data_IF_996524436921
#
_entry.id   IF_996524436921
#
_cell.length_a   1.000
_cell.length_b   1.000
_cell.length_c   1.000
_cell.angle_alpha   90.00
_cell.angle_beta   90.00
_cell.angle_gamma   90.00
#
_symmetry.space_group_name_H-M   'P 1'
#
loop_
_entity.id
_entity.type
_entity.pdbx_description
1 polymer ?
#
# COMPACT_ATOMS: atom_id res chain seq x y z
N UNK A 1 -1.17 7.13 -29.64
CA UNK A 1 0.50 6.90 -29.65
C UNK A 1 0.35 6.47 -28.07
N UNK A 2 0.18 5.21 -28.23
CA UNK A 2 0.50 4.63 -26.89
C UNK A 2 -0.13 4.29 -25.87
N UNK A 3 -0.89 3.44 -26.09
CA UNK A 3 -1.93 2.78 -24.82
C UNK A 3 -1.02 1.76 -23.99
N UNK A 4 -0.92 2.22 -23.08
CA UNK A 4 0.16 1.43 -21.66
C UNK A 4 -0.38 0.07 -21.13
N UNK A 5 -0.45 -0.78 -21.92
CA UNK A 5 -1.37 -1.74 -21.38
C UNK A 5 -0.57 -2.27 -20.04
N UNK A 6 -1.30 -2.30 -19.19
CA UNK A 6 -0.42 -2.25 -17.37
C UNK A 6 -0.03 -3.79 -18.08
N UNK A 7 1.39 -4.10 -17.87
CA UNK A 7 1.86 -5.31 -17.85
C UNK A 7 1.56 -5.54 -16.20
N UNK A 8 1.03 -7.16 -16.22
CA UNK A 8 0.86 -7.93 -14.97
C UNK A 8 2.15 -7.95 -13.75
N UNK A 9 1.50 -7.52 -12.64
CA UNK A 9 2.43 -6.90 -11.53
C UNK A 9 3.48 -8.18 -11.05
N UNK A 10 3.02 -9.30 -11.47
CA UNK A 10 4.23 -10.49 -11.15
C UNK A 10 5.09 -10.50 -12.55
N UNK A 11 5.11 -9.89 -13.49
CA UNK A 11 6.10 -10.32 -14.76
C UNK A 11 7.64 -9.43 -14.46
N UNK A 12 7.05 -7.95 -13.44
CA UNK A 12 7.53 -6.74 -13.71
C UNK A 12 8.80 -7.23 -12.28
N UNK A 13 8.70 -8.00 -11.58
CA UNK A 13 9.09 -8.39 -10.47
C UNK A 13 10.22 -9.19 -10.98
N UNK A 14 10.47 -10.05 -11.72
CA UNK A 14 11.19 -11.15 -12.46
C UNK A 14 12.43 -10.08 -13.18
N UNK A 15 12.14 -8.95 -13.33
CA UNK A 15 13.23 -7.61 -14.11
C UNK A 15 14.04 -7.43 -13.06
N UNK A 16 13.85 -7.24 -11.83
CA UNK A 16 14.46 -6.02 -10.80
C UNK A 16 15.41 -7.66 -9.74
N UNK A 17 16.77 -7.41 -9.66
CA UNK A 17 17.39 -7.76 -8.79
C UNK A 17 16.88 -7.56 -7.30
N UNK A 18 16.51 -6.58 -6.91
CA UNK A 18 15.90 -6.46 -5.82
C UNK A 18 14.17 -5.58 -6.07
N UNK A 19 13.41 -5.58 -5.40
CA UNK A 19 12.22 -4.80 -5.52
C UNK A 19 11.45 -4.87 -4.44
N UNK A 20 10.38 -3.81 -4.33
CA UNK A 20 9.89 -3.55 -2.95
C UNK A 20 8.26 -4.07 -3.37
N UNK A 21 7.93 -3.96 -2.13
CA UNK A 21 6.42 -4.85 -2.70
C UNK A 21 5.61 -4.16 -1.15
N UNK A 22 4.16 -3.95 -1.83
CA UNK A 22 3.43 -3.32 -0.43
C UNK A 22 2.35 -4.71 -0.69
N UNK A 23 1.78 -5.53 0.16
CA UNK A 23 0.24 -6.36 0.49
C UNK A 23 -0.35 -5.60 1.12
N UNK A 24 -1.83 -5.80 0.81
CA UNK A 24 -2.85 -5.77 2.61
C UNK A 24 -3.31 -7.19 2.54
N UNK A 25 -4.09 -7.57 3.36
CA UNK A 25 -4.93 -8.65 3.35
C UNK A 25 -6.04 -8.28 4.74
N UNK A 26 -6.72 -9.11 4.31
CA UNK A 26 -8.23 -9.38 5.64
C UNK A 26 -7.86 -11.05 6.03
N UNK A 27 -8.96 -11.27 6.83
CA UNK A 27 -8.78 -12.84 7.47
C UNK A 27 -9.23 -13.79 6.33
N UNK A 28 -9.92 -13.13 4.91
CA UNK A 28 -10.47 -13.53 3.94
C UNK A 28 -9.94 -13.83 2.82
N UNK A 29 -8.69 -12.57 2.36
CA UNK A 29 -8.41 -12.39 1.02
C UNK A 29 -7.12 -10.97 1.66
N UNK A 30 -6.23 -11.74 0.23
CA UNK A 30 -5.31 -10.62 0.00
C UNK A 30 -5.72 -10.10 -1.13
N UNK A 31 -4.75 -8.47 -1.33
CA UNK A 31 -4.96 -7.66 -1.93
C UNK A 31 -3.79 -7.24 -2.05
N UNK A 32 -3.57 -7.43 -3.54
CA UNK A 32 -2.00 -7.27 -4.15
C UNK A 32 -1.82 -8.38 -4.85
N UNK A 33 -0.02 -8.75 -4.32
CA UNK A 33 1.22 -7.51 -4.26
C UNK A 33 1.01 -6.48 -4.79
N UNK A 34 1.29 -5.36 -4.73
CA UNK A 34 1.69 -4.22 -5.20
C UNK A 34 2.81 -3.52 -5.63
N UNK A 35 4.09 -3.81 -6.05
CA UNK A 35 5.42 -3.97 -6.86
C UNK A 35 6.01 -2.32 -7.00
N UNK A 36 6.94 -1.70 -6.32
CA UNK A 36 7.55 -0.12 -6.71
C UNK A 36 8.40 -0.67 -7.21
N UNK A 37 9.08 -0.39 -8.65
CA UNK A 37 9.56 -0.57 -9.49
C UNK A 37 9.41 0.18 -10.88
N UNK A 38 10.85 0.63 -11.58
CA UNK A 38 10.40 1.66 -12.79
C UNK A 38 11.55 1.03 -13.46
N UNK A 39 11.16 0.82 -14.78
CA UNK A 39 11.93 1.08 -16.13
C UNK A 39 12.43 2.38 -16.37
N UNK A 40 14.04 2.57 -16.08
CA UNK A 40 14.35 3.83 -16.26
C UNK A 40 15.38 3.36 -17.57
N UNK A 41 16.05 4.50 -17.72
CA UNK A 41 17.28 5.00 -19.18
C UNK A 41 18.18 3.56 -18.76
N UNK A 42 18.57 3.40 -17.84
CA UNK A 42 19.44 2.38 -17.59
C UNK A 42 18.46 0.57 -17.48
N UNK A 43 17.50 0.78 -17.48
CA UNK A 43 16.83 -0.66 -17.05
C UNK A 43 15.96 -0.53 -15.80
N UNK A 44 15.93 -1.64 -15.22
CA UNK A 44 14.70 -1.96 -14.15
C UNK A 44 15.33 -1.24 -12.80
N UNK A 45 14.84 -0.21 -12.66
CA UNK A 45 15.37 0.18 -10.60
C UNK A 45 14.24 0.03 -10.01
N UNK A 46 14.73 -0.07 -9.14
CA UNK A 46 14.33 -0.51 -7.39
C UNK A 46 13.34 1.23 -7.21
N UNK A 47 12.68 1.67 -7.09
CA UNK A 47 11.72 2.91 -6.76
C UNK A 47 11.96 3.07 -4.67
N UNK A 48 12.29 3.66 -4.46
CA UNK A 48 11.83 4.33 -3.07
C UNK A 48 10.60 4.57 -2.75
N UNK A 49 10.26 4.45 -1.90
CA UNK A 49 8.46 4.10 -1.89
C UNK A 49 9.12 5.76 -0.77
N UNK A 50 7.93 6.32 -1.26
CA UNK A 50 7.51 7.88 -0.63
C UNK A 50 6.28 7.79 -0.39
N UNK A 51 5.59 9.16 0.19
CA UNK A 51 4.70 9.84 0.47
C UNK A 51 3.53 9.91 -0.55
N UNK A 52 4.15 10.25 -2.08
CA UNK A 52 3.04 10.77 -3.17
C UNK A 52 2.80 9.17 -3.46
N UNK A 53 4.14 8.44 -3.66
CA UNK A 53 3.90 7.00 -4.68
C UNK A 53 3.21 6.31 -3.92
N UNK A 54 3.13 6.05 -2.54
CA UNK A 54 2.34 5.05 -1.50
C UNK A 54 0.65 5.55 -1.65
N UNK A 55 0.63 7.40 -1.59
CA UNK A 55 -0.73 7.81 -2.10
C UNK A 55 -1.16 7.13 -3.14
N UNK A 56 -0.71 7.70 -4.55
CA UNK A 56 -0.92 6.68 -5.59
C UNK A 56 -1.12 5.57 -5.47
N UNK A 57 -0.46 4.49 -5.15
CA UNK A 57 -1.08 2.85 -4.76
C UNK A 57 -2.20 2.91 -4.36
N UNK A 58 -2.29 3.66 -2.97
CA UNK A 58 -3.64 3.74 -2.66
C UNK A 58 -4.74 4.25 -3.40
N UNK A 59 -4.78 5.19 -4.11
CA UNK A 59 -6.08 6.12 -4.79
C UNK A 59 -5.90 4.73 -5.86
N UNK A 60 -4.86 4.41 -6.24
CA UNK A 60 -4.92 3.72 -7.87
C UNK A 60 -5.49 2.63 -8.15
N UNK A 61 -4.83 1.85 -6.92
CA UNK A 61 -4.91 -0.18 -6.84
C UNK A 61 -5.86 -0.13 -5.90
N UNK A 62 -5.24 0.06 -4.46
CA UNK A 62 -5.80 -0.31 -3.51
C UNK A 62 -7.04 -0.11 -3.32
N UNK A 63 -7.66 1.22 -3.13
CA UNK A 63 -9.08 1.45 -3.07
C UNK A 63 -9.97 1.15 -3.91
N UNK A 64 -9.89 0.82 -5.52
CA UNK A 64 -10.56 0.44 -6.33
C UNK A 64 -10.51 -0.91 -5.99
N UNK A 65 -9.43 -1.71 -5.63
CA UNK A 65 -9.81 -3.32 -5.81
C UNK A 65 -10.19 -3.97 -4.52
N UNK A 66 -10.48 -2.99 -3.61
CA UNK A 66 -11.23 -3.14 -1.98
C UNK A 66 -12.93 -2.82 -2.94
N UNK A 67 -13.07 -1.85 -3.16
CA UNK A 67 -14.03 -1.52 -4.04
C UNK A 67 -14.77 -2.31 -4.90
N UNK A 68 -14.39 -3.41 -5.44
CA UNK A 68 -14.79 -4.10 -6.45
C UNK A 68 -15.47 -5.49 -5.53
N UNK A 69 -14.43 -5.73 -4.34
CA UNK A 69 -14.53 -6.98 -3.32
C UNK A 69 -15.58 -6.22 -2.50
N UNK A 70 -16.92 -5.19 -2.51
CA UNK A 70 -17.41 -4.82 -1.62
C UNK A 70 -16.97 -4.28 -0.28
N UNK A 71 -15.56 -3.89 -0.09
CA UNK A 71 -14.73 -4.16 1.34
C UNK A 71 -14.46 -3.10 1.79
N UNK A 72 -14.59 -1.78 1.29
CA UNK A 72 -14.26 -0.30 1.90
C UNK A 72 -15.11 0.07 2.67
N UNK A 73 -16.29 -0.32 2.98
CA UNK A 73 -17.43 0.43 3.96
C UNK A 73 -16.80 -0.37 5.33
N UNK A 74 -16.69 -1.82 5.17
CA UNK A 74 -16.32 -2.68 6.26
C UNK A 74 -15.27 -2.58 6.78
N UNK A 75 -14.28 -2.07 5.63
CA UNK A 75 -12.91 -2.43 6.24
C UNK A 75 -11.99 -1.50 7.42
N UNK A 76 -11.55 -1.79 8.29
CA UNK A 76 -10.47 -1.24 9.04
C UNK A 76 -9.31 -1.01 8.84
N UNK A 77 -8.96 -0.24 8.35
CA UNK A 77 -6.98 -0.26 7.65
C UNK A 77 -6.23 -0.01 8.64
N UNK A 78 -5.29 -0.83 8.71
CA UNK A 78 -4.30 -0.96 9.37
C UNK A 78 -2.92 -0.68 8.93
N UNK A 79 -2.16 0.50 8.98
CA UNK A 79 -0.52 0.25 8.42
C UNK A 79 0.53 1.18 9.48
N UNK A 80 1.66 0.52 9.49
CA UNK A 80 2.88 0.96 10.50
C UNK A 80 2.77 3.02 10.48
N UNK A 81 4.15 3.24 11.29
CA UNK A 81 4.58 3.54 11.54
C UNK A 81 5.84 4.94 10.48
N UNK A 82 5.72 4.69 9.17
CA UNK A 82 6.59 4.56 8.48
C UNK A 82 6.40 5.55 7.96
N UNK A 83 7.51 6.43 7.46
CA UNK A 83 7.62 8.13 7.10
C UNK A 83 6.58 7.85 5.60
N UNK A 84 6.58 7.35 5.23
CA UNK A 84 5.64 6.92 3.31
C UNK A 84 4.31 6.81 4.21
N UNK A 85 4.03 6.44 4.60
CA UNK A 85 2.33 5.87 5.70
C UNK A 85 1.89 7.14 6.39
N UNK A 86 2.43 7.51 7.14
CA UNK A 86 2.28 8.60 8.32
C UNK A 86 1.93 10.31 7.10
N UNK A 87 2.38 10.31 5.80
CA UNK A 87 2.81 11.51 5.28
C UNK A 87 1.20 12.06 5.11
N UNK A 88 1.14 13.71 4.88
CA UNK A 88 -0.12 14.21 4.80
C UNK A 88 -1.30 13.91 3.71
N UNK A 89 -0.62 13.23 2.43
CA UNK A 89 -1.47 12.93 1.11
C UNK A 89 -2.00 11.99 1.15
N UNK A 90 -1.23 11.09 2.21
CA UNK A 90 -1.87 9.68 2.13
C UNK A 90 -2.78 9.33 3.84
N UNK A 91 -2.19 10.39 4.66
CA UNK A 91 -3.59 10.51 5.49
C UNK A 91 -5.17 11.28 5.05
N UNK A 92 -4.72 11.99 4.16
CA UNK A 92 -6.12 12.63 3.52
C UNK A 92 -6.90 11.61 2.79
N UNK A 93 -5.84 10.50 2.14
CA UNK A 93 -6.53 9.56 1.00
C UNK A 93 -7.67 8.43 1.85
N UNK A 94 -6.73 8.44 3.09
CA UNK A 94 -7.14 7.16 4.14
C UNK A 94 -8.97 7.72 4.96
N UNK A 95 -8.62 8.88 5.46
CA UNK A 95 -9.72 9.31 6.19
C UNK A 95 -10.76 9.60 5.09
N UNK A 96 -10.96 9.97 4.06
CA UNK A 96 -11.66 10.55 3.14
C UNK A 96 -12.02 9.07 2.81
N UNK A 97 -11.30 7.79 2.37
CA UNK A 97 -12.07 6.37 2.20
C UNK A 97 -12.98 5.38 3.37
N UNK A 98 -12.12 5.74 4.56
CA UNK A 98 -12.12 4.25 5.52
C UNK A 98 -12.80 5.70 6.70
N UNK A 99 -13.04 7.04 6.74
CA UNK A 99 -13.06 7.62 7.99
C UNK A 99 -12.37 7.07 8.95
N UNK A 100 -12.18 8.51 9.93
CA UNK A 100 -11.08 8.23 11.33
C UNK A 100 -11.61 7.58 11.86
N UNK A 101 -12.28 6.99 11.84
CA UNK A 101 -12.35 5.60 13.21
C UNK A 101 -12.42 4.20 12.78
N UNK A 102 -12.03 4.27 11.83
CA UNK A 102 -11.52 2.72 10.68
C UNK A 102 -10.06 2.97 10.56
N UNK A 103 -9.58 3.51 11.40
CA UNK A 103 -8.17 3.69 10.99
C UNK A 103 -7.02 3.56 12.22
N UNK A 104 -6.14 2.22 11.92
CA UNK A 104 -5.23 2.07 13.01
C UNK A 104 -3.79 2.71 12.35
N UNK A 105 -3.53 3.78 12.90
CA UNK A 105 -2.28 4.14 12.26
C UNK A 105 -1.41 5.26 12.87
N UNK A 106 -0.50 5.48 13.05
CA UNK A 106 0.22 6.91 13.60
C UNK A 106 -0.53 8.07 13.16
N UNK A 107 -0.95 9.42 14.48
CA UNK A 107 -1.62 10.39 14.12
C UNK A 107 -2.96 10.08 13.61
N UNK A 108 -3.54 9.10 13.90
CA UNK A 108 -5.25 8.86 13.82
C UNK A 108 -5.41 8.73 15.46
N UNK A 109 -6.79 8.69 15.59
CA UNK A 109 -7.44 8.03 17.45
C UNK A 109 -6.96 6.82 17.80
N UNK A 110 -6.88 5.63 16.77
CA UNK A 110 -6.34 4.81 17.15
C UNK A 110 -5.36 4.72 16.78
N UNK A 111 -4.04 5.00 17.26
CA UNK A 111 -2.55 4.72 17.51
C UNK A 111 -2.11 3.39 17.04
N UNK A 112 -1.47 3.39 16.17
CA UNK A 112 -0.32 1.84 16.09
C UNK A 112 0.70 2.78 16.92
N UNK A 113 1.47 1.75 18.10
CA UNK A 113 2.24 1.92 19.00
C UNK A 113 4.08 1.74 17.78
N UNK A 114 4.28 2.79 18.56
CA UNK A 114 5.75 2.34 17.63
C UNK A 114 6.73 1.55 17.78
N UNK A 115 7.17 0.89 17.13
CA UNK A 115 8.11 -0.38 17.49
C UNK A 115 7.24 -1.61 17.64
N UNK A 116 6.16 -1.73 17.08
CA UNK A 116 5.47 -2.89 17.66
C UNK A 116 4.61 -3.84 16.75
N UNK A 117 6.27 -4.29 15.66
CA UNK A 117 5.96 -5.46 14.73
C UNK A 117 5.29 -6.48 14.72
N UNK A 118 4.92 -7.19 15.75
CA UNK A 118 4.02 -8.02 17.32
C UNK A 118 2.89 -7.77 16.65
N UNK A 119 1.97 -6.27 16.62
CA UNK A 119 1.49 -6.04 16.33
C UNK A 119 0.56 -5.89 14.80
N UNK A 120 1.34 -6.26 14.01
CA UNK A 120 1.30 -5.47 12.52
C UNK A 120 1.32 -7.57 12.29
N UNK A 121 -0.18 -8.06 11.52
CA UNK A 121 0.16 -9.07 11.15
C UNK A 121 0.70 -9.02 9.69
N UNK A 122 1.27 -8.51 9.00
CA UNK A 122 1.82 -8.13 7.97
C UNK A 122 3.40 -8.38 8.46
N UNK A 123 4.27 -7.91 10.01
CA UNK A 123 5.57 -8.10 10.18
C UNK A 123 5.60 -8.89 11.22
N UNK A 124 4.26 -9.64 11.23
CA UNK A 124 4.67 -10.84 12.74
C UNK A 124 5.27 -11.78 12.04
N UNK A 125 4.64 -12.22 11.00
CA UNK A 125 6.11 -13.77 10.41
C UNK A 125 7.10 -13.20 9.15
N UNK A 126 7.75 -11.81 9.52
CA UNK A 126 8.87 -11.54 8.71
C UNK A 126 10.49 -11.40 9.22
#
# INVERSE_FOLDING_TARGET
MGMRESVPNATIAFLFSKVTVSCGFTAAIIVGPFFFGEIGSSGPETSTVNGTRYESLLRNLLIPALRQLGCVDSTTFMQDGAPPHIATPVKQVLNLHFGNDRIISRHFPRACPPLSPDLNPCEFWL
#
